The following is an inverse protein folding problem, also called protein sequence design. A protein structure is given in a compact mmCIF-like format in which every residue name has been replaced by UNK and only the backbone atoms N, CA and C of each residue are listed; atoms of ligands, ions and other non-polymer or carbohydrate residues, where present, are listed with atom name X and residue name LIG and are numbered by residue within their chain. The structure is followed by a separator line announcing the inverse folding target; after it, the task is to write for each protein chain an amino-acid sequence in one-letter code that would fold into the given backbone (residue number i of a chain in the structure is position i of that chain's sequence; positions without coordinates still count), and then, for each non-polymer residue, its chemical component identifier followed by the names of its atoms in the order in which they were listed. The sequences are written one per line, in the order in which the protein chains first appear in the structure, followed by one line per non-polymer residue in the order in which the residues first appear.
data_IF_568644284453
#
_entry.id   IF_568644284453
#
_cell.length_a   1.000
_cell.length_b   1.000
_cell.length_c   1.000
_cell.angle_alpha   90.00
_cell.angle_beta   90.00
_cell.angle_gamma   90.00
#
_symmetry.space_group_name_H-M   'P 1'
#
loop_
_entity.id
_entity.type
_entity.pdbx_description
1 polymer ?
#
# COMPACT_ATOMS: atom_id res chain seq x y z
N UNK A 1 -11.43 2.80 8.42
CA UNK A 1 -12.76 2.79 8.40
C UNK A 1 -13.57 4.03 9.67
N UNK A 2 -12.81 4.80 10.49
CA UNK A 2 -14.10 5.58 10.92
C UNK A 2 -14.36 6.90 9.93
N UNK A 3 -13.38 7.14 9.24
CA UNK A 3 -13.29 8.97 8.07
C UNK A 3 -14.99 8.44 6.99
N UNK A 4 -15.26 7.28 6.55
CA UNK A 4 -15.99 6.97 5.15
C UNK A 4 -17.60 7.17 5.99
N UNK A 5 -17.64 6.95 7.52
CA UNK A 5 -18.98 6.84 8.36
C UNK A 5 -19.49 8.25 8.10
N UNK A 6 -18.29 9.44 8.46
CA UNK A 6 -18.21 11.10 8.68
C UNK A 6 -18.59 11.24 6.96
N UNK A 7 -17.56 11.10 6.11
CA UNK A 7 -17.33 11.47 4.87
C UNK A 7 -18.98 11.22 3.82
N UNK A 8 -19.52 10.37 4.36
CA UNK A 8 -21.16 10.32 3.20
C UNK A 8 -21.84 9.18 4.25
N UNK A 9 -22.88 10.41 4.56
CA UNK A 9 -24.06 9.88 5.62
C UNK A 9 -24.94 9.83 5.16
N UNK A 10 -25.16 9.83 3.71
CA UNK A 10 -26.74 9.80 3.14
C UNK A 10 -26.68 8.42 2.42
N UNK A 11 -26.18 7.32 2.82
CA UNK A 11 -26.12 6.05 1.95
C UNK A 11 -26.70 4.95 3.27
N UNK A 12 -28.03 4.99 2.44
CA UNK A 12 -29.10 4.00 3.64
C UNK A 12 -28.17 2.62 3.67
N UNK A 13 -27.74 2.32 5.33
CA UNK A 13 -26.39 1.15 5.35
C UNK A 13 -28.01 -0.12 6.45
N UNK A 14 -28.61 -0.87 5.70
CA UNK A 14 -29.20 -1.82 6.47
C UNK A 14 -28.85 -2.63 7.31
N UNK A 15 -27.54 -2.64 7.87
CA UNK A 15 -27.03 -2.87 9.09
C UNK A 15 -26.08 -2.05 9.62
N UNK A 16 -26.63 -1.85 10.94
CA UNK A 16 -26.37 -0.76 12.00
C UNK A 16 -25.15 -1.56 12.96
N UNK A 17 -24.24 -1.73 12.37
CA UNK A 17 -23.26 -2.05 13.04
C UNK A 17 -22.89 -0.89 14.13
N UNK A 18 -22.59 -1.50 15.56
CA UNK A 18 -22.49 -0.23 17.08
C UNK A 18 -20.59 0.04 16.61
N UNK A 19 -21.02 1.08 17.02
CA UNK A 19 -19.82 2.31 17.04
C UNK A 19 -18.76 1.79 17.89
N UNK A 20 -19.06 0.53 18.81
CA UNK A 20 -18.07 0.16 19.94
C UNK A 20 -17.47 -1.33 18.92
N UNK A 21 -17.76 -1.72 18.31
CA UNK A 21 -16.88 -2.77 17.84
C UNK A 21 -15.16 -2.06 17.31
N UNK A 22 -15.46 -0.76 16.20
CA UNK A 22 -14.34 0.14 15.99
C UNK A 22 -13.49 0.74 17.03
N UNK A 23 -13.78 0.53 17.87
CA UNK A 23 -13.17 1.50 19.30
C UNK A 23 -12.59 0.64 19.90
N UNK A 24 -13.31 -0.48 20.00
CA UNK A 24 -12.61 -1.56 21.08
C UNK A 24 -11.35 -2.29 20.14
N UNK A 25 -11.37 -2.08 18.95
CA UNK A 25 -10.67 -2.50 18.26
C UNK A 25 -9.44 -1.69 17.92
N UNK A 26 -9.52 0.06 17.83
CA UNK A 26 -8.45 0.79 17.59
C UNK A 26 -7.58 0.51 18.84
N UNK A 27 -8.23 0.53 20.56
CA UNK A 27 -7.90 0.10 21.40
C UNK A 27 -6.80 -1.05 21.84
N UNK A 28 -7.12 -2.07 21.23
CA UNK A 28 -6.19 -3.49 20.83
C UNK A 28 -5.48 -3.23 20.37
N UNK A 29 -5.39 -2.16 18.63
CA UNK A 29 -4.63 -2.26 18.30
C UNK A 29 -2.86 -0.99 18.54
N UNK A 30 -3.14 -0.28 19.69
CA UNK A 30 -2.61 0.69 20.44
C UNK A 30 -1.64 -0.19 21.00
N UNK A 31 -3.01 -0.97 21.68
CA UNK A 31 -1.99 -2.35 22.94
C UNK A 31 -1.17 -2.91 22.12
N UNK A 32 -1.59 -3.68 20.95
CA UNK A 32 -0.48 -4.49 19.72
C UNK A 32 0.73 -3.78 19.53
N UNK A 33 0.24 -2.28 19.58
CA UNK A 33 1.81 -2.11 18.88
C UNK A 33 2.80 -1.34 19.90
N UNK A 34 2.50 -0.82 21.14
CA UNK A 34 3.14 -0.27 22.21
C UNK A 34 3.92 -1.50 22.89
N UNK A 35 3.61 -2.88 22.69
CA UNK A 35 3.93 -3.98 23.45
C UNK A 35 5.08 -4.43 22.82
N UNK A 36 5.50 -4.62 21.29
CA UNK A 36 6.79 -4.80 20.69
C UNK A 36 7.46 -3.01 21.04
N UNK A 37 7.23 -2.35 20.83
CA UNK A 37 7.89 -0.82 21.17
C UNK A 37 8.61 -1.13 22.37
N UNK A 38 8.26 -1.32 23.54
CA UNK A 38 8.89 -1.44 24.75
C UNK A 38 9.79 -2.66 24.75
N UNK A 39 9.73 -3.76 23.85
CA UNK A 39 10.28 -5.41 24.31
C UNK A 39 11.31 -5.23 23.47
N UNK A 40 11.03 -4.72 22.00
CA UNK A 40 12.21 -4.79 21.33
C UNK A 40 12.20 -3.35 20.17
N UNK A 41 12.96 -1.90 20.78
CA UNK A 41 12.37 -1.09 19.84
C UNK A 41 13.60 -0.37 18.98
N UNK A 42 14.72 -1.58 19.00
CA UNK A 42 15.45 -1.97 17.39
C UNK A 42 15.05 -2.09 15.96
N UNK A 43 14.10 -3.41 16.64
CA UNK A 43 13.20 -4.18 15.25
C UNK A 43 12.51 -3.14 15.11
N UNK A 44 11.92 -2.71 15.74
CA UNK A 44 10.18 -1.60 15.94
C UNK A 44 10.73 -0.59 15.05
N UNK A 45 11.85 -0.01 15.27
CA UNK A 45 12.12 1.39 14.54
C UNK A 45 12.53 1.19 13.58
N UNK A 46 13.26 0.31 12.91
CA UNK A 46 13.97 -0.49 11.34
C UNK A 46 12.11 -0.58 10.51
N UNK A 47 10.98 -1.28 11.35
CA UNK A 47 10.17 -1.21 10.37
C UNK A 47 9.52 0.44 10.22
N UNK A 48 9.58 1.38 11.48
CA UNK A 48 9.13 2.54 11.14
C UNK A 48 9.66 3.07 10.04
N UNK A 49 11.07 3.35 9.66
CA UNK A 49 11.91 3.67 8.85
C UNK A 49 11.92 3.35 7.60
N UNK A 50 11.63 2.24 7.14
CA UNK A 50 11.15 1.73 6.19
C UNK A 50 9.76 1.93 5.66
N UNK A 51 8.55 1.84 6.50
CA UNK A 51 7.77 2.65 5.86
C UNK A 51 7.92 4.32 5.55
N UNK A 52 8.38 4.69 6.36
CA UNK A 52 8.76 6.38 6.52
C UNK A 52 9.44 6.42 4.68
N UNK A 53 10.51 5.53 4.73
CA UNK A 53 11.22 5.28 3.53
C UNK A 53 10.27 5.30 2.18
N UNK A 54 8.90 4.11 2.69
CA UNK A 54 7.98 4.33 1.04
C UNK A 54 7.49 5.28 0.84
N UNK A 55 7.09 6.29 1.75
CA UNK A 55 6.93 7.51 1.42
C UNK A 55 8.00 8.78 0.42
N UNK A 56 9.08 8.91 0.40
CA UNK A 56 9.89 9.40 -0.19
C UNK A 56 9.74 8.51 -1.49
N UNK A 57 10.23 7.49 -1.79
CA UNK A 57 10.09 6.69 -2.55
C UNK A 57 8.78 6.94 -3.50
N UNK A 58 7.93 6.82 -3.29
CA UNK A 58 6.18 7.59 -3.27
C UNK A 58 6.63 8.78 -4.29
N UNK A 59 6.87 10.00 -3.49
CA UNK A 59 6.89 11.11 -3.95
C UNK A 59 8.15 11.26 -5.12
N UNK A 60 9.15 10.67 -4.96
CA UNK A 60 10.37 10.45 -6.03
C UNK A 60 9.86 9.76 -7.22
N UNK A 61 8.91 8.70 -7.04
CA UNK A 61 8.43 8.05 -8.49
C UNK A 61 7.18 9.04 -9.18
N UNK A 62 6.51 9.40 -8.25
CA UNK A 62 5.30 10.06 -8.68
C UNK A 62 5.38 11.87 -9.37
N UNK A 63 6.38 12.15 -8.62
CA UNK A 63 6.89 13.67 -8.90
C UNK A 63 7.58 13.68 -10.44
N UNK A 64 8.87 12.68 -10.57
CA UNK A 64 9.47 12.49 -11.52
C UNK A 64 8.65 11.89 -12.90
N UNK A 65 7.23 11.30 -12.36
CA UNK A 65 6.92 10.65 -13.13
C UNK A 65 5.93 11.79 -14.12
N UNK A 66 5.59 12.62 -13.18
CA UNK A 66 4.75 13.88 -14.29
C UNK A 66 5.75 14.59 -15.06
N UNK A 67 6.90 15.04 -14.57
CA UNK A 67 7.73 15.85 -14.93
C UNK A 67 8.64 15.25 -16.16
N UNK A 68 8.78 13.90 -16.10
CA UNK A 68 9.29 12.74 -17.15
C UNK A 68 8.61 12.30 -17.75
N UNK A 69 8.24 12.68 -18.86
CA UNK A 69 6.92 11.66 -20.05
C UNK A 69 7.82 10.51 -19.84
N UNK A 70 7.78 9.67 -18.89
CA UNK A 70 8.59 8.10 -18.96
C UNK A 70 8.46 7.70 -20.41
N UNK A 71 9.70 7.80 -20.62
CA UNK A 71 10.66 6.79 -21.67
C UNK A 71 10.14 5.95 -21.16
N UNK A 72 9.73 5.43 -22.09
CA UNK A 72 9.92 3.50 -21.35
C UNK A 72 10.76 3.39 -21.61
N UNK A 73 11.33 3.60 -19.84
CA UNK A 73 13.04 3.44 -19.75
C UNK A 73 13.65 2.22 -20.28
N UNK A 74 14.48 1.94 -21.75
CA UNK A 74 14.56 0.54 -21.78
C UNK A 74 14.96 -0.76 -21.24
N UNK A 75 15.34 0.27 -20.04
CA UNK A 75 15.93 -1.25 -18.81
C UNK A 75 14.35 -1.74 -18.27
N UNK A 76 13.32 -0.56 -18.09
CA UNK A 76 11.72 -1.11 -17.12
C UNK A 76 11.78 -2.29 -18.61
N UNK A 77 11.81 -2.24 -19.43
CA UNK A 77 11.15 -2.68 -20.67
C UNK A 77 11.84 -4.12 -20.63
N UNK A 78 12.90 -3.83 -20.74
CA UNK A 78 13.96 -5.48 -20.97
C UNK A 78 13.72 -6.10 -19.83
N UNK A 79 13.89 -5.74 -18.39
CA UNK A 79 13.78 -6.45 -17.31
C UNK A 79 12.39 -7.17 -17.32
N UNK A 80 11.04 -6.52 -17.34
CA UNK A 80 9.75 -6.96 -18.33
C UNK A 80 9.73 -7.90 -19.06
N UNK A 81 10.50 -7.97 -20.22
CA UNK A 81 10.45 -8.97 -21.39
C UNK A 81 11.48 -10.15 -21.20
N UNK A 82 12.66 -9.71 -20.43
CA UNK A 82 13.56 -10.76 -19.26
C UNK A 82 12.44 -11.40 -18.44
N UNK A 83 12.08 -10.99 -17.81
CA UNK A 83 11.11 -12.05 -16.37
C UNK A 83 10.04 -12.55 -17.52
N UNK A 84 9.12 -11.83 -18.21
CA UNK A 84 8.06 -12.49 -19.36
C UNK A 84 8.82 -13.65 -19.91
N UNK A 85 10.18 -14.05 -20.05
CA UNK A 85 10.69 -14.90 -21.27
C UNK A 85 11.12 -15.95 -20.52
N UNK A 86 11.90 -15.79 -18.92
CA UNK A 86 12.07 -16.30 -17.94
C UNK A 86 10.97 -17.16 -17.17
N UNK A 87 10.17 -17.24 -16.85
CA UNK A 87 8.90 -17.64 -16.47
C UNK A 87 7.74 -18.03 -16.96
N UNK A 88 8.29 -18.16 -18.54
CA UNK A 88 7.60 -18.71 -19.44
C UNK A 88 5.92 -18.47 -19.52
N UNK A 89 5.97 -17.03 -18.72
CA UNK A 89 4.22 -16.02 -18.78
C UNK A 89 4.43 -15.17 -19.99
N UNK A 90 3.06 -16.62 -20.51
CA UNK A 90 2.52 -15.94 -22.05
C UNK A 90 1.94 -14.65 -21.60
N UNK A 91 2.49 -13.27 -22.05
CA UNK A 91 1.43 -12.44 -22.17
C UNK A 91 0.08 -12.53 -22.80
N UNK A 92 -1.10 -12.52 -21.96
CA UNK A 92 -2.31 -12.80 -23.03
C UNK A 92 -2.50 -11.28 -23.88
N UNK A 93 -1.85 -10.44 -24.53
CA UNK A 93 -1.88 -9.52 -25.38
C UNK A 93 -1.60 -10.30 -26.62
N UNK A 94 -0.50 -11.31 -26.74
CA UNK A 94 -0.65 -11.79 -28.34
C UNK A 94 -2.31 -12.92 -28.50
N UNK A 95 -2.75 -13.40 -27.95
CA UNK A 95 -3.55 -14.59 -28.53
C UNK A 95 -5.06 -14.02 -28.65
N UNK A 96 -5.25 -12.52 -28.78
CA UNK A 96 -6.80 -12.25 -29.59
C UNK A 96 -6.29 -10.80 -30.75
N UNK A 97 -5.42 -10.91 -31.49
CA UNK A 97 -5.26 -10.39 -32.21
C UNK A 97 -4.79 -11.16 -33.72
#
# INVERSE_FOLDING_TARGET
MMVLRVKQPHLHRPIKVSLICPIVFLVCCIFLTVVPMFAEPFETRMVLLVMLAGLPVYLVFFYKSKRFSVPKDSLTVKMTKFLQRTLEVVTLDEKFS
#
